data_IF_185063949012
#
_entry.id   IF_185063949012
#
_cell.length_a   1.000
_cell.length_b   1.000
_cell.length_c   1.000
_cell.angle_alpha   90.00
_cell.angle_beta   90.00
_cell.angle_gamma   90.00
#
_symmetry.space_group_name_H-M   'P 1'
#
loop_
_entity.id
_entity.type
_entity.pdbx_description
1 polymer ?
#
# COMPACT_ATOMS: atom_id res chain seq x y z
N UNK A 1 8.00 22.37 28.96
CA UNK A 1 7.88 23.25 28.35
C UNK A 1 8.18 23.70 26.85
N UNK A 2 7.42 22.79 25.80
CA UNK A 2 7.31 22.46 24.37
C UNK A 2 6.59 23.53 23.77
N UNK A 3 5.49 24.42 24.53
CA UNK A 3 4.87 25.57 23.57
C UNK A 3 5.32 26.99 22.81
N UNK A 4 6.53 27.20 23.47
CA UNK A 4 6.99 27.72 23.26
C UNK A 4 8.32 28.02 21.90
N UNK A 5 8.50 26.30 21.26
CA UNK A 5 8.94 26.06 20.03
C UNK A 5 8.52 26.63 18.83
N UNK A 6 6.94 26.93 18.67
CA UNK A 6 6.05 27.70 18.23
C UNK A 6 6.64 28.94 17.84
N UNK A 7 7.26 29.48 18.41
CA UNK A 7 8.06 31.20 18.51
C UNK A 7 9.10 31.28 18.28
N UNK A 8 10.17 30.36 17.45
CA UNK A 8 11.04 30.28 16.45
C UNK A 8 11.09 30.93 15.45
N UNK A 9 12.35 31.74 15.36
CA UNK A 9 12.11 32.36 14.22
C UNK A 9 12.56 31.54 12.78
N UNK A 10 11.65 31.76 11.82
CA UNK A 10 11.45 31.19 10.41
C UNK A 10 10.21 30.74 10.30
N UNK A 11 8.56 30.69 11.31
CA UNK A 11 8.03 29.87 10.68
C UNK A 11 6.59 31.08 10.78
N UNK A 12 7.27 32.42 10.46
CA UNK A 12 6.24 33.87 10.56
C UNK A 12 5.13 33.59 11.27
N UNK A 13 4.82 32.54 12.48
CA UNK A 13 3.42 32.56 12.72
C UNK A 13 3.29 33.78 13.60
N UNK A 14 4.57 34.17 14.58
CA UNK A 14 4.11 35.64 15.38
C UNK A 14 3.48 36.60 14.62
N UNK A 15 3.94 36.82 13.78
CA UNK A 15 3.54 37.99 12.57
C UNK A 15 1.79 37.74 12.52
N UNK A 16 1.40 37.01 12.02
CA UNK A 16 0.25 36.44 11.88
C UNK A 16 -0.99 36.37 13.33
N UNK A 17 0.03 35.47 14.49
CA UNK A 17 -0.72 36.40 16.01
C UNK A 17 -1.05 37.16 15.99
N UNK A 18 0.13 38.29 15.72
CA UNK A 18 -0.38 39.38 16.67
C UNK A 18 -1.23 40.45 15.15
N UNK A 19 -1.28 39.87 14.18
CA UNK A 19 -2.14 40.72 13.32
C UNK A 19 -3.59 40.03 13.78
N UNK A 20 -4.03 38.91 14.37
CA UNK A 20 -5.29 38.41 14.79
C UNK A 20 -5.66 38.62 16.12
N UNK A 21 -5.14 39.22 16.82
CA UNK A 21 -5.20 40.06 18.17
C UNK A 21 -5.49 41.29 17.91
N UNK A 22 -4.72 42.54 16.65
CA UNK A 22 -5.31 43.42 16.71
C UNK A 22 -6.25 43.49 15.87
N UNK A 23 -6.41 42.39 14.79
CA UNK A 23 -7.66 42.31 14.30
C UNK A 23 -9.17 42.51 15.52
N UNK A 24 -8.83 41.34 16.19
CA UNK A 24 -10.00 41.26 17.50
C UNK A 24 -9.70 42.66 18.13
N UNK A 25 -9.14 43.39 18.67
CA UNK A 25 -9.11 44.49 19.59
C UNK A 25 -9.52 45.44 18.08
N UNK A 26 -9.25 46.23 16.63
CA UNK A 26 -10.16 46.52 16.12
C UNK A 26 -11.66 46.53 15.90
N UNK A 27 -12.17 45.15 16.03
CA UNK A 27 -13.59 44.53 15.90
C UNK A 27 -14.06 44.84 17.20
N UNK A 28 -13.70 44.26 18.21
CA UNK A 28 -14.37 45.27 19.77
C UNK A 28 -14.43 46.08 19.80
N UNK A 29 -13.62 47.26 19.62
CA UNK A 29 -13.01 48.44 19.44
C UNK A 29 -14.14 49.69 18.66
N UNK A 30 -14.76 48.40 17.45
CA UNK A 30 -15.39 49.08 16.47
C UNK A 30 -16.73 49.04 16.99
N UNK A 31 -17.12 47.69 17.52
CA UNK A 31 -18.34 47.71 18.25
C UNK A 31 -18.72 48.14 19.47
N UNK A 32 -17.32 48.95 20.04
CA UNK A 32 -18.40 49.55 21.42
C UNK A 32 -18.16 50.88 20.86
N UNK A 33 -17.64 51.44 20.00
CA UNK A 33 -17.77 52.83 19.76
C UNK A 33 -19.28 52.78 18.53
N UNK A 34 -19.99 52.05 17.76
CA UNK A 34 -21.39 51.21 17.59
C UNK A 34 -22.44 51.54 18.86
N UNK A 35 -22.31 50.97 19.65
CA UNK A 35 -22.90 50.76 20.88
C UNK A 35 -22.81 51.73 22.32
N UNK A 36 -21.86 52.66 22.40
CA UNK A 36 -21.92 53.84 23.14
C UNK A 36 -21.08 52.85 24.53
N UNK A 37 -21.15 52.00 24.07
CA UNK A 37 -20.71 51.08 25.96
C UNK A 37 -19.22 50.52 25.70
N UNK A 38 -18.70 50.72 26.99
CA UNK A 38 -16.71 50.34 26.82
C UNK A 38 -16.91 48.48 27.12
N UNK A 39 -16.77 47.76 26.50
CA UNK A 39 -16.36 46.27 26.76
C UNK A 39 -15.38 45.68 27.38
N UNK A 40 -14.50 46.67 27.43
CA UNK A 40 -13.03 46.00 28.51
C UNK A 40 -12.28 47.38 28.77
N UNK A 41 -11.91 47.18 29.91
CA UNK A 41 -10.70 48.55 30.76
C UNK A 41 -9.77 48.82 29.62
N UNK A 42 -8.88 49.93 30.27
CA UNK A 42 -7.48 50.49 29.57
C UNK A 42 -7.20 50.68 28.43
N UNK A 43 -7.21 49.16 27.45
CA UNK A 43 -6.27 48.93 26.27
C UNK A 43 -7.61 49.59 25.43
N UNK A 44 -8.58 49.49 25.36
CA UNK A 44 -10.04 49.63 24.83
C UNK A 44 -9.93 51.10 24.79
N UNK A 45 -9.28 52.15 25.35
CA UNK A 45 -9.73 53.72 25.45
C UNK A 45 -8.46 54.49 24.66
N UNK A 46 -7.83 53.30 24.37
CA UNK A 46 -6.95 54.35 23.16
C UNK A 46 -6.74 54.19 21.77
N UNK A 47 -7.13 52.51 21.71
CA UNK A 47 -7.54 52.54 20.09
C UNK A 47 -9.22 53.18 19.73
N UNK A 48 -10.28 53.16 20.51
CA UNK A 48 -11.51 54.01 20.43
C UNK A 48 -11.09 55.37 19.96
N UNK A 49 -10.43 56.33 21.11
CA UNK A 49 -10.42 57.19 21.04
C UNK A 49 -9.26 57.04 19.30
N UNK A 50 -8.17 56.51 18.73
CA UNK A 50 -8.05 57.09 18.32
C UNK A 50 -8.71 56.56 16.74
N UNK A 51 -9.66 55.58 16.70
CA UNK A 51 -10.95 55.48 15.74
C UNK A 51 -11.53 56.99 15.41
N UNK A 52 -11.65 57.42 16.09
CA UNK A 52 -12.67 58.46 16.58
C UNK A 52 -11.84 59.57 16.31
N UNK A 53 -10.52 60.16 16.46
CA UNK A 53 -10.02 60.95 16.11
C UNK A 53 -9.71 60.73 14.54
N UNK A 54 -9.31 59.65 13.74
CA UNK A 54 -8.66 59.70 12.33
C UNK A 54 -9.94 59.27 11.40
N UNK A 55 -11.65 59.06 12.17
CA UNK A 55 -12.06 58.45 11.02
C UNK A 55 -13.46 59.16 11.68
N UNK A 56 -13.61 59.90 13.28
CA UNK A 56 -14.18 61.00 13.30
C UNK A 56 -14.63 61.88 12.51
N UNK A 57 -14.19 62.28 11.28
CA UNK A 57 -14.39 63.18 10.58
C UNK A 57 -15.46 63.10 9.20
N UNK A 58 -15.69 61.71 9.88
CA UNK A 58 -16.88 61.23 8.43
C UNK A 58 -18.00 61.40 9.12
N UNK A 59 -18.24 62.20 9.97
CA UNK A 59 -19.61 62.64 10.61
C UNK A 59 -20.23 62.22 11.32
N UNK A 60 -20.07 60.69 11.38
CA UNK A 60 -21.02 59.84 12.40
C UNK A 60 -20.13 58.71 12.53
N UNK A 61 -20.34 58.09 14.41
CA UNK A 61 -19.67 57.20 14.66
C UNK A 61 -20.07 55.93 15.15
N UNK A 62 -21.09 55.54 13.78
CA UNK A 62 -21.79 54.38 13.37
C UNK A 62 -20.81 54.03 12.04
N UNK A 63 -20.29 55.09 11.14
CA UNK A 63 -19.59 54.92 9.77
C UNK A 63 -18.12 54.21 10.18
N UNK A 64 -17.44 55.26 11.54
CA UNK A 64 -16.26 54.85 11.96
C UNK A 64 -16.41 53.54 12.47
N UNK A 65 -17.21 53.03 13.68
CA UNK A 65 -16.95 51.48 14.06
C UNK A 65 -17.60 50.68 13.07
N UNK A 66 -18.15 51.36 12.02
CA UNK A 66 -18.65 49.93 10.83
C UNK A 66 -16.91 49.53 10.53
N UNK A 67 -16.36 50.46 9.51
CA UNK A 67 -15.29 50.80 9.06
C UNK A 67 -13.93 49.76 9.96
N UNK A 68 -14.08 49.83 11.45
CA UNK A 68 -12.80 49.45 12.19
C UNK A 68 -13.33 47.72 12.36
N UNK A 69 -14.89 47.65 12.09
CA UNK A 69 -15.06 46.30 12.19
C UNK A 69 -14.63 45.55 11.20
N UNK A 70 -14.92 46.18 9.89
CA UNK A 70 -14.57 45.69 8.91
C UNK A 70 -13.29 45.33 8.54
N UNK A 71 -12.38 46.62 8.75
CA UNK A 71 -10.80 46.52 8.85
C UNK A 71 -10.32 45.46 10.02
N UNK A 72 -11.09 45.06 10.86
CA UNK A 72 -10.35 44.12 12.13
C UNK A 72 -11.22 42.48 10.90
N UNK A 73 -12.23 42.40 10.71
CA UNK A 73 -12.63 41.40 10.14
C UNK A 73 -11.56 40.93 9.10
N UNK A 74 -11.22 42.17 7.95
CA UNK A 74 -9.74 41.64 7.04
C UNK A 74 -8.95 41.06 7.86
N UNK A 75 -8.30 41.64 8.71
CA UNK A 75 -7.44 41.82 9.68
C UNK A 75 -7.11 40.07 10.26
N UNK A 76 -8.28 39.41 10.68
CA UNK A 76 -8.40 38.81 11.40
C UNK A 76 -8.22 37.41 9.88
N UNK A 77 -9.13 37.51 9.14
CA UNK A 77 -9.61 36.58 7.66
C UNK A 77 -7.96 36.52 7.40
N UNK A 78 -7.15 37.28 7.14
CA UNK A 78 -5.61 37.63 6.84
C UNK A 78 -4.77 36.72 7.74
N UNK A 79 -5.17 37.10 9.25
CA UNK A 79 -3.89 36.11 9.91
C UNK A 79 -4.27 34.92 9.51
N UNK A 80 -5.47 34.60 10.25
CA UNK A 80 -6.48 33.12 9.64
C UNK A 80 -5.88 31.83 8.62
N UNK A 81 -5.92 32.68 7.83
CA UNK A 81 -5.59 31.86 6.61
C UNK A 81 -4.03 32.27 5.92
N UNK A 82 -3.19 32.79 6.89
CA UNK A 82 -1.77 32.87 6.86
C UNK A 82 -1.34 31.81 7.73
N UNK A 83 -1.89 31.59 9.12
CA UNK A 83 -1.44 30.97 9.79
C UNK A 83 -1.76 29.26 9.89
N UNK A 84 -3.14 29.32 8.74
CA UNK A 84 -3.11 27.96 8.11
C UNK A 84 -2.08 27.50 7.46
N UNK A 85 -1.53 28.58 6.55
CA UNK A 85 -0.22 27.82 5.38
C UNK A 85 0.79 28.17 6.17
N UNK A 86 1.13 28.35 7.36
CA UNK A 86 2.48 28.30 7.76
C UNK A 86 2.29 27.02 8.49
N UNK A 87 1.45 26.44 10.00
CA UNK A 87 1.36 25.31 9.66
C UNK A 87 1.25 23.63 8.59
N UNK A 88 0.14 24.39 7.65
CA UNK A 88 0.72 23.09 6.71
C UNK A 88 1.73 22.86 6.24
N UNK A 89 2.70 24.36 5.62
CA UNK A 89 4.12 24.24 5.42
C UNK A 89 4.74 23.49 5.93
N UNK A 90 4.93 23.50 7.23
CA UNK A 90 5.64 22.94 8.30
C UNK A 90 5.51 21.21 8.32
N UNK A 91 4.27 20.90 8.11
CA UNK A 91 3.40 19.79 8.24
C UNK A 91 3.70 18.87 6.98
N UNK A 92 4.00 19.33 5.65
CA UNK A 92 3.80 18.84 3.99
C UNK A 92 5.01 19.62 3.42
N UNK A 93 5.95 19.39 3.71
CA UNK A 93 7.32 19.70 2.71
C UNK A 93 7.21 19.53 1.81
N UNK A 94 7.44 19.62 0.43
CA UNK A 94 7.58 19.59 -0.82
C UNK A 94 6.52 18.83 -1.61
N UNK A 95 5.43 18.87 -1.28
CA UNK A 95 3.77 18.44 -2.33
C UNK A 95 3.47 20.02 -2.85
N UNK A 96 3.63 19.76 -4.43
CA UNK A 96 2.64 20.33 -5.58
C UNK A 96 1.53 20.52 -5.36
N UNK A 97 0.94 18.61 -5.00
CA UNK A 97 -0.46 19.00 -4.19
C UNK A 97 -1.45 19.35 -3.24
N UNK A 98 -2.76 19.71 -3.61
CA UNK A 98 -3.46 20.94 -2.00
C UNK A 98 -3.06 20.18 -0.79
N UNK A 99 -2.61 21.00 0.07
CA UNK A 99 -2.14 20.14 1.38
C UNK A 99 -3.53 19.68 1.50
N UNK A 100 -4.56 20.21 1.90
CA UNK A 100 -6.38 19.36 1.62
C UNK A 100 -6.63 18.19 1.33
N UNK A 101 -6.02 18.09 0.19
CA UNK A 101 -6.25 16.40 -0.43
C UNK A 101 -5.41 15.69 0.06
N UNK A 102 -4.18 16.09 0.63
CA UNK A 102 -2.93 15.05 1.63
C UNK A 102 -3.65 14.86 2.83
N UNK A 103 -4.04 15.57 3.50
CA UNK A 103 -4.56 15.39 4.95
C UNK A 103 -5.73 14.36 4.88
N UNK A 104 -7.12 15.26 3.62
CA UNK A 104 -8.08 14.25 3.63
C UNK A 104 -7.78 12.80 2.80
N UNK A 105 -6.78 12.37 1.74
CA UNK A 105 -6.21 11.09 1.39
C UNK A 105 -6.35 10.14 2.50
N UNK A 106 -4.67 11.05 3.65
CA UNK A 106 -4.46 10.04 4.75
C UNK A 106 -5.83 9.32 5.83
N UNK A 107 -6.44 10.63 5.81
CA UNK A 107 -7.57 9.99 6.74
C UNK A 107 -8.71 8.98 6.62
N UNK A 108 -9.28 9.04 4.90
CA UNK A 108 -10.15 8.21 3.65
C UNK A 108 -9.59 7.20 4.17
N UNK A 109 -8.51 7.12 3.54
CA UNK A 109 -6.88 5.66 3.75
C UNK A 109 -7.09 5.22 4.44
N UNK A 110 -7.09 5.56 6.22
CA UNK A 110 -6.88 5.21 7.50
C UNK A 110 -8.90 4.13 7.59
N UNK A 111 -9.64 4.44 6.64
CA UNK A 111 -10.62 3.92 7.03
C UNK A 111 -11.00 3.12 6.01
N UNK A 112 -10.06 2.68 4.98
CA UNK A 112 -10.18 1.88 4.00
C UNK A 112 -10.11 0.56 4.68
N UNK A 113 -10.46 -0.71 3.88
CA UNK A 113 -11.01 -2.04 4.18
C UNK A 113 -9.51 -2.50 4.83
N UNK A 114 -9.49 -3.27 5.28
CA UNK A 114 -8.11 -4.55 5.87
C UNK A 114 -8.18 -5.32 4.66
N UNK A 115 -7.11 -5.28 3.91
CA UNK A 115 -6.66 -6.37 3.31
C UNK A 115 -5.45 -7.05 3.58
N UNK A 116 -5.36 -8.31 3.21
CA UNK A 116 -4.39 -9.30 3.26
C UNK A 116 -3.88 -9.62 1.55
N UNK A 117 -2.67 -9.56 1.28
CA UNK A 117 -2.23 -10.34 0.71
C UNK A 117 -1.30 -11.00 0.67
N UNK A 118 -1.61 -12.05 0.24
CA UNK A 118 -0.58 -13.37 0.03
C UNK A 118 0.44 -13.65 -1.27
N UNK A 119 1.96 -13.98 -0.95
CA UNK A 119 2.27 -14.42 -2.29
C UNK A 119 3.40 -14.17 -2.40
N UNK A 120 4.20 -13.42 -3.23
CA UNK A 120 5.91 -13.36 -3.23
C UNK A 120 6.21 -12.82 -4.95
N UNK A 121 7.32 -12.45 -5.14
CA UNK A 121 7.74 -12.00 -6.41
C UNK A 121 7.35 -10.39 -6.41
N UNK A 122 7.34 -10.11 -7.80
CA UNK A 122 7.14 -9.00 -8.34
C UNK A 122 5.94 -8.42 -8.48
N UNK A 123 4.68 -9.64 -8.79
CA UNK A 123 3.57 -9.82 -8.63
C UNK A 123 2.78 -8.83 -7.86
N UNK A 124 3.23 -9.56 -6.57
CA UNK A 124 2.54 -9.22 -5.32
C UNK A 124 2.79 -7.37 -5.34
N UNK A 125 4.33 -7.07 -5.53
CA UNK A 125 4.43 -5.91 -5.08
C UNK A 125 3.54 -4.76 -5.89
N UNK A 126 2.85 -5.33 -7.37
CA UNK A 126 2.44 -4.68 -8.41
C UNK A 126 0.93 -4.61 -7.90
N UNK A 127 0.63 -5.87 -7.47
CA UNK A 127 -0.76 -5.37 -6.36
C UNK A 127 -0.64 -4.34 -5.40
N UNK A 128 -0.02 -4.66 -4.39
CA UNK A 128 0.01 -3.49 -3.32
C UNK A 128 0.30 -2.16 -3.79
N UNK A 129 0.77 -1.97 -4.89
CA UNK A 129 1.44 -0.43 -5.47
C UNK A 129 -0.07 0.00 -5.82
N UNK A 130 -0.52 -1.21 -6.27
CA UNK A 130 -2.30 -0.31 -6.72
C UNK A 130 -2.95 -0.08 -5.46
N UNK A 131 -2.85 -1.13 -4.28
CA UNK A 131 -4.41 -1.07 -3.28
C UNK A 131 -3.78 -0.25 -2.23
N UNK A 132 -2.50 0.27 -2.72
CA UNK A 132 -2.31 1.44 -1.61
C UNK A 132 -3.00 2.74 -1.86
N UNK A 133 -3.18 2.96 -2.30
CA UNK A 133 -4.20 3.97 -3.23
C UNK A 133 -5.47 4.33 -2.31
N UNK A 134 -6.45 3.00 -2.08
CA UNK A 134 -7.30 2.54 -1.25
C UNK A 134 -7.50 2.73 -0.26
N UNK A 135 -6.57 1.56 0.59
CA UNK A 135 -6.35 1.72 1.58
C UNK A 135 -4.82 1.92 2.56
N UNK A 136 -4.38 1.75 3.72
CA UNK A 136 -3.43 1.86 4.25
C UNK A 136 -3.65 0.84 5.24
N UNK A 137 -4.64 0.10 5.54
CA UNK A 137 -4.83 -1.21 5.87
C UNK A 137 -4.17 -2.57 5.71
N UNK A 138 -2.96 -2.59 4.87
CA UNK A 138 -2.78 -3.57 4.05
C UNK A 138 -1.39 -4.40 4.98
N UNK A 139 -1.87 -5.43 4.74
CA UNK A 139 -1.02 -6.53 4.83
C UNK A 139 -0.60 -7.70 4.36
N UNK A 140 0.74 -7.51 4.12
CA UNK A 140 1.33 -8.71 3.15
C UNK A 140 2.07 -10.19 3.79
N UNK A 141 1.80 -10.81 3.61
CA UNK A 141 2.23 -12.37 3.87
C UNK A 141 3.43 -12.50 2.73
N UNK A 142 4.38 -12.87 2.96
CA UNK A 142 5.49 -12.85 1.90
C UNK A 142 6.02 -14.09 2.41
N UNK A 143 6.59 -14.79 0.95
CA UNK A 143 7.23 -15.89 1.22
C UNK A 143 8.57 -15.71 1.49
N UNK A 144 9.27 -16.81 2.11
CA UNK A 144 10.55 -16.88 2.60
C UNK A 144 11.34 -18.19 2.32
N UNK A 145 11.59 -18.95 1.05
CA UNK A 145 11.33 -19.92 0.76
C UNK A 145 12.58 -19.53 -0.97
N UNK A 146 12.88 -18.38 -1.16
CA UNK A 146 13.67 -18.28 -2.36
C UNK A 146 15.16 -18.81 -2.02
N UNK A 147 15.81 -19.26 -3.33
CA UNK A 147 17.00 -19.05 -2.75
C UNK A 147 17.81 -18.70 -4.42
N UNK A 148 16.98 -18.44 -5.17
CA UNK A 148 17.66 -17.58 -6.25
C UNK A 148 18.55 -15.94 -6.21
N UNK A 149 19.17 -15.54 -6.94
CA UNK A 149 20.22 -14.55 -7.20
C UNK A 149 21.16 -14.36 -6.24
N UNK A 150 20.57 -12.68 -5.60
CA UNK A 150 21.22 -11.73 -4.61
C UNK A 150 20.20 -12.47 -3.24
N UNK A 151 19.07 -13.20 -3.21
CA UNK A 151 18.87 -13.64 -1.74
C UNK A 151 19.40 -14.73 -1.39
N UNK A 152 19.59 -15.46 -2.74
CA UNK A 152 20.37 -16.83 -2.16
C UNK A 152 21.24 -16.63 -1.89
N UNK A 153 22.24 -15.87 -2.44
CA UNK A 153 23.82 -15.69 -1.62
C UNK A 153 23.88 -15.78 -0.48
N UNK A 154 23.03 -14.20 0.06
CA UNK A 154 22.97 -13.54 0.92
C UNK A 154 22.40 -14.95 2.16
N UNK A 155 21.65 -15.75 1.80
CA UNK A 155 20.69 -16.69 2.83
C UNK A 155 21.94 -17.67 2.83
N UNK A 156 22.89 -17.97 2.40
CA UNK A 156 24.12 -19.14 2.35
C UNK A 156 24.28 -18.29 3.07
N UNK A 157 25.52 -17.41 2.98
CA UNK A 157 26.62 -16.83 3.60
C UNK A 157 26.14 -16.11 5.16
N UNK A 158 25.05 -15.55 5.14
CA UNK A 158 24.91 -15.13 6.51
C UNK A 158 24.01 -15.89 7.20
N UNK A 159 23.25 -17.06 6.62
CA UNK A 159 21.92 -17.65 7.46
C UNK A 159 20.60 -17.26 7.70
N UNK A 160 20.14 -16.31 7.43
CA UNK A 160 19.30 -14.87 6.73
C UNK A 160 18.15 -16.11 6.04
N UNK A 161 16.80 -15.18 6.46
CA UNK A 161 15.74 -15.69 5.31
C UNK A 161 16.25 -14.84 4.39
N UNK A 162 15.68 -15.14 2.55
CA UNK A 162 15.61 -14.84 1.65
C UNK A 162 15.02 -12.91 1.61
N UNK A 163 15.80 -12.24 1.76
CA UNK A 163 15.45 -11.12 1.84
C UNK A 163 14.35 -10.18 0.27
N UNK A 164 14.82 -10.98 -0.05
CA UNK A 164 14.18 -10.01 -1.79
C UNK A 164 12.36 -9.60 -1.91
N UNK A 165 11.86 -10.56 -1.37
CA UNK A 165 10.49 -10.68 -2.11
C UNK A 165 9.78 -9.68 -0.80
N UNK A 166 10.53 -9.83 0.02
CA UNK A 166 10.35 -8.98 1.39
C UNK A 166 10.24 -7.78 1.54
N UNK A 167 11.88 -7.31 0.98
CA UNK A 167 12.13 -5.92 0.31
C UNK A 167 11.25 -5.83 -1.12
N UNK A 168 11.30 -6.19 -1.77
CA UNK A 168 9.93 -5.70 -2.98
C UNK A 168 8.54 -4.92 -2.47
N UNK A 169 8.06 -5.88 -1.27
CA UNK A 169 6.33 -5.44 -0.28
C UNK A 169 6.78 -3.96 0.48
N UNK A 170 8.07 -3.93 0.93
CA UNK A 170 8.41 -2.44 1.48
C UNK A 170 8.67 -1.75 0.89
N UNK A 171 9.38 -1.83 -0.39
CA UNK A 171 9.27 -0.66 -1.27
C UNK A 171 7.59 -0.29 -2.08
N UNK A 172 7.56 -1.30 -2.00
CA UNK A 172 5.92 -1.16 -2.75
C UNK A 172 4.73 -0.35 -2.39
N UNK A 173 5.05 -0.47 -0.82
CA UNK A 173 4.44 -0.11 0.35
C UNK A 173 4.46 1.19 0.82
N UNK A 174 5.56 1.76 0.48
CA UNK A 174 6.89 2.91 0.93
C UNK A 174 5.49 4.00 0.24
N UNK A 175 5.83 5.17 1.38
CA UNK A 175 4.70 6.41 1.17
C UNK A 175 6.44 7.54 0.86
N UNK A 176 7.45 7.16 0.33
CA UNK A 176 8.60 7.95 0.37
C UNK A 176 8.85 8.23 -1.16
N UNK A 177 9.73 9.38 -1.42
CA UNK A 177 10.19 10.34 -2.39
C UNK A 177 10.75 9.19 -3.61
N UNK A 178 10.80 9.35 -4.77
CA UNK A 178 11.46 8.58 -5.02
C UNK A 178 12.90 8.05 -5.58
N UNK A 179 13.74 9.33 -5.11
CA UNK A 179 14.84 8.45 -4.47
C UNK A 179 15.48 7.67 -3.54
N UNK A 180 14.57 7.48 -2.49
CA UNK A 180 14.62 6.43 -1.89
C UNK A 180 13.94 5.13 -2.13
N UNK A 181 13.01 5.16 -3.05
CA UNK A 181 12.44 3.76 -3.68
C UNK A 181 13.70 3.38 -4.78
N UNK A 182 14.33 4.29 -5.80
CA UNK A 182 15.53 3.76 -6.42
C UNK A 182 16.64 3.19 -5.50
N UNK A 183 17.10 3.70 -4.58
CA UNK A 183 18.11 3.22 -3.47
C UNK A 183 17.97 1.92 -3.14
N UNK A 184 16.66 1.75 -2.27
CA UNK A 184 16.14 0.29 -2.16
C UNK A 184 16.09 -0.45 -3.71
N UNK A 185 16.09 -0.02 -4.75
CA UNK A 185 15.89 -0.92 -5.89
C UNK A 185 17.14 -0.91 -6.95
N UNK A 186 17.80 -0.43 -6.39
CA UNK A 186 19.97 -0.25 -6.49
C UNK A 186 20.42 -1.44 -6.89
N UNK A 187 21.08 -2.01 -7.56
CA UNK A 187 21.31 -3.34 -7.94
C UNK A 187 23.15 -2.80 -8.11
N UNK A 188 24.11 -3.60 -7.78
CA UNK A 188 25.44 -3.14 -8.13
C UNK A 188 25.70 -3.89 -9.09
N UNK A 189 26.00 -3.10 -9.99
CA UNK A 189 26.88 -3.72 -11.28
C UNK A 189 28.01 -4.23 -11.84
N UNK A 190 29.22 -3.94 -10.98
CA UNK A 190 30.27 -3.67 -10.55
C UNK A 190 30.57 -4.25 -9.01
N UNK A 191 32.52 -4.51 -8.73
CA UNK A 191 32.73 -4.86 -7.48
C UNK A 191 32.92 -5.97 -7.33
N UNK A 192 33.91 -6.60 -6.98
CA UNK A 192 33.73 -8.11 -6.19
C UNK A 192 33.22 -8.26 -4.52
N UNK A 193 32.43 -9.48 -4.90
CA UNK A 193 31.45 -9.77 -3.82
C UNK A 193 30.10 -8.90 -3.48
N UNK A 194 30.16 -7.58 -4.30
CA UNK A 194 29.00 -6.77 -4.75
C UNK A 194 28.77 -6.80 -5.94
N UNK A 195 29.26 -7.20 -6.73
CA UNK A 195 28.15 -7.12 -8.22
C UNK A 195 27.24 -7.87 -8.73
N UNK A 196 25.53 -7.71 -8.51
CA UNK A 196 24.53 -8.29 -8.64
C UNK A 196 23.95 -8.28 -6.91
N UNK A 197 24.43 -8.15 -5.95
CA UNK A 197 23.74 -7.73 -4.93
C UNK A 197 22.43 -6.10 -5.02
N UNK A 198 21.78 -6.16 -4.42
CA UNK A 198 20.86 -5.47 -4.26
C UNK A 198 20.99 -4.90 -2.76
N UNK A 199 20.97 -2.95 -3.01
CA UNK A 199 21.06 -2.60 -1.88
C UNK A 199 20.33 -2.97 -0.52
N UNK A 200 18.89 -2.51 -1.05
CA UNK A 200 17.90 -2.90 0.14
C UNK A 200 17.85 -3.94 0.43
N UNK A 201 18.88 -5.13 0.08
CA UNK A 201 18.81 -7.00 0.42
C UNK A 201 19.83 -6.65 1.47
N UNK A 202 21.48 -6.10 1.25
CA UNK A 202 22.04 -5.40 2.14
C UNK A 202 21.24 -4.91 3.87
N UNK A 203 20.78 -4.39 3.36
CA UNK A 203 20.05 -2.95 4.51
C UNK A 203 19.70 -4.13 5.07
N UNK A 204 18.57 -4.69 4.41
CA UNK A 204 17.91 -5.75 5.05
C UNK A 204 18.50 -7.11 5.95
N UNK A 205 19.80 -7.50 5.11
CA UNK A 205 20.68 -8.91 6.14
C UNK A 205 20.90 -7.72 7.10
N UNK A 206 21.82 -6.37 7.04
CA UNK A 206 22.56 -6.04 8.53
C UNK A 206 21.60 -5.65 9.14
N UNK A 207 20.44 -5.05 8.98
CA UNK A 207 19.23 -5.13 10.13
C UNK A 207 18.62 -6.17 11.00
N UNK A 208 18.86 -7.51 10.03
CA UNK A 208 18.61 -8.34 10.51
C UNK A 208 20.02 -8.86 11.62
N UNK A 209 20.79 -8.91 11.44
CA UNK A 209 22.33 -9.69 12.15
C UNK A 209 22.33 -8.05 13.27
N UNK A 210 21.96 -6.67 13.22
CA UNK A 210 21.39 -5.77 14.38
C UNK A 210 20.78 -6.43 15.24
N UNK A 211 19.49 -6.68 14.69
CA UNK A 211 18.08 -6.97 15.67
C UNK A 211 18.10 -8.04 16.22
N UNK A 212 18.80 -8.99 15.44
CA UNK A 212 19.05 -10.62 16.09
C UNK A 212 17.52 -11.08 15.75
N UNK A 213 16.86 -10.26 15.25
CA UNK A 213 15.46 -11.32 14.74
C UNK A 213 14.49 -11.01 13.14
N UNK A 214 15.06 -11.76 12.07
CA UNK A 214 14.01 -11.25 10.85
C UNK A 214 12.61 -10.88 10.90
N UNK A 215 12.26 -10.63 11.98
CA UNK A 215 10.94 -9.80 11.70
C UNK A 215 10.98 -8.30 12.22
N UNK A 216 11.60 -8.05 13.46
CA UNK A 216 12.22 -6.78 13.92
C UNK A 216 12.63 -6.10 13.19
N UNK A 217 13.74 -6.86 12.07
CA UNK A 217 14.77 -6.16 10.99
C UNK A 217 13.22 -5.19 9.89
N UNK A 218 12.48 -6.07 9.91
CA UNK A 218 11.56 -5.82 8.75
C UNK A 218 10.39 -4.52 9.32
N UNK A 219 10.06 -4.50 10.07
CA UNK A 219 9.36 -3.90 11.11
C UNK A 219 10.46 -2.60 11.24
N UNK A 220 11.62 -2.93 11.65
CA UNK A 220 12.41 -1.60 11.61
C UNK A 220 12.98 -0.57 10.32
N UNK A 221 12.76 -1.20 9.12
CA UNK A 221 12.77 -1.11 8.24
C UNK A 221 11.69 -0.61 7.00
N UNK A 222 10.70 -1.02 7.46
CA UNK A 222 8.94 -0.37 7.21
C UNK A 222 9.29 0.74 8.06
N UNK A 223 9.37 1.09 8.97
CA UNK A 223 9.48 2.32 9.58
C UNK A 223 10.48 3.27 9.22
N UNK A 224 11.46 3.16 8.76
CA UNK A 224 12.55 3.92 8.00
C UNK A 224 11.84 4.26 6.90
N UNK A 225 11.14 3.18 5.87
CA UNK A 225 10.41 3.79 4.62
C UNK A 225 9.18 4.12 5.03
N UNK A 226 9.20 4.96 5.86
CA UNK A 226 7.06 5.04 6.18
C UNK A 226 6.16 4.72 5.69
N UNK A 227 6.09 3.31 5.77
CA UNK A 227 5.25 2.17 5.07
C UNK A 227 4.09 2.03 5.16
N UNK A 228 3.29 2.16 4.91
CA UNK A 228 1.42 2.22 4.86
C UNK A 228 1.04 0.78 4.49
N UNK A 229 1.40 0.34 5.38
CA UNK A 229 0.50 -0.88 5.80
C UNK A 229 1.61 -2.04 6.48
N UNK A 230 1.74 -3.55 6.51
CA UNK A 230 2.58 -4.52 7.33
C UNK A 230 2.58 -4.99 6.33
N UNK A 231 4.45 -5.29 6.10
CA UNK A 231 4.78 -6.75 5.84
C UNK A 231 5.18 -8.15 7.16
N UNK A 232 4.83 -8.97 6.50
CA UNK A 232 4.91 -10.33 7.57
C UNK A 232 5.59 -11.27 6.68
N UNK A 233 6.61 -12.19 7.36
CA UNK A 233 6.94 -13.57 6.37
C UNK A 233 5.72 -14.53 6.56
N UNK A 234 5.65 -15.26 5.80
CA UNK A 234 4.93 -16.77 5.53
C UNK A 234 5.36 -17.24 6.98
N UNK A 235 6.70 -17.62 7.66
CA UNK A 235 6.83 -17.88 8.58
C UNK A 235 8.29 -17.35 8.59
N UNK A 236 9.20 -17.84 9.88
CA UNK A 236 10.06 -17.54 10.92
C UNK A 236 10.88 -18.26 10.93
N UNK A 237 11.04 -19.91 10.12
CA UNK A 237 11.65 -20.51 10.41
C UNK A 237 12.46 -21.03 8.80
N UNK A 238 13.04 -21.26 8.41
CA UNK A 238 14.35 -21.17 7.64
C UNK A 238 13.64 -22.54 6.84
N UNK A 239 12.86 -22.36 5.39
CA UNK A 239 12.16 -23.53 4.57
C UNK A 239 13.06 -23.41 3.48
N UNK A 240 12.68 -24.73 3.03
CA UNK A 240 13.87 -25.60 1.93
C UNK A 240 12.81 -25.65 1.13
N UNK A 241 12.51 -25.04 -0.57
CA UNK A 241 11.39 -25.30 -1.24
C UNK A 241 11.55 -26.79 -1.53
N UNK A 242 10.66 -28.07 -2.18
CA UNK A 242 10.87 -28.63 -2.89
C UNK A 242 9.58 -29.37 -3.53
N UNK A 243 9.85 -29.67 -4.58
CA UNK A 243 9.44 -30.22 -5.51
C UNK A 243 9.27 -31.92 -5.83
N UNK A 244 7.44 -32.30 -5.84
CA UNK A 244 7.58 -33.82 -6.36
C UNK A 244 7.40 -33.87 -7.91
N UNK A 245 7.87 -34.53 -8.78
CA UNK A 245 7.75 -34.49 -10.18
C UNK A 245 6.78 -35.48 -11.00
N UNK A 246 6.49 -35.39 -11.89
CA UNK A 246 5.39 -36.10 -12.50
C UNK A 246 5.90 -37.75 -12.89
N UNK A 247 7.44 -37.83 -12.80
CA UNK A 247 7.81 -39.19 -12.65
C UNK A 247 8.02 -39.54 -11.74
N UNK A 248 7.51 -39.17 -10.12
CA UNK A 248 8.14 -39.63 -8.88
C UNK A 248 9.49 -38.90 -8.47
N UNK A 249 10.37 -38.17 -9.38
CA UNK A 249 11.60 -37.75 -8.76
C UNK A 249 11.37 -36.47 -8.25
N UNK A 250 12.61 -36.00 -7.43
CA UNK A 250 12.24 -35.06 -6.54
C UNK A 250 13.10 -33.48 -6.85
N UNK A 251 13.12 -32.53 -6.49
CA UNK A 251 14.14 -31.43 -6.97
C UNK A 251 13.60 -30.65 -5.36
N UNK A 252 15.02 -30.00 -5.08
CA UNK A 252 14.70 -29.10 -4.11
C UNK A 252 15.38 -27.99 -4.61
N UNK A 253 15.07 -26.84 -3.54
CA UNK A 253 15.57 -25.51 -3.85
C UNK A 253 14.60 -24.64 -5.02
N UNK A 254 13.98 -23.60 -5.08
CA UNK A 254 13.19 -22.62 -5.31
C UNK A 254 13.55 -22.63 -6.93
N UNK A 255 15.24 -21.76 -7.18
CA UNK A 255 15.35 -21.80 -8.68
C UNK A 255 15.98 -22.99 -9.49
N UNK A 256 15.63 -24.32 -8.20
CA UNK A 256 16.14 -25.64 -9.48
C UNK A 256 14.88 -26.22 -10.01
N UNK A 257 13.71 -25.79 -9.32
CA UNK A 257 12.55 -26.71 -9.66
C UNK A 257 11.72 -25.99 -11.16
N UNK A 258 11.99 -25.10 -11.43
CA UNK A 258 11.29 -24.69 -13.54
C UNK A 258 12.66 -25.19 -14.06
N UNK A 259 13.61 -25.51 -13.44
CA UNK A 259 14.84 -25.65 -14.43
C UNK A 259 15.07 -27.58 -14.01
N UNK A 260 13.84 -28.08 -14.20
CA UNK A 260 13.67 -29.86 -14.15
C UNK A 260 13.26 -30.12 -15.08
N UNK A 261 12.74 -29.51 -16.24
CA UNK A 261 12.05 -29.89 -17.08
C UNK A 261 10.57 -30.81 -17.22
N UNK A 262 10.07 -31.08 -16.49
CA UNK A 262 9.44 -31.82 -16.25
C UNK A 262 8.45 -31.31 -15.56
N UNK A 263 6.88 -32.03 -15.53
CA UNK A 263 5.88 -31.48 -14.73
C UNK A 263 5.80 -31.41 -13.23
N UNK A 264 5.42 -30.41 -12.67
CA UNK A 264 5.20 -30.44 -11.40
C UNK A 264 3.91 -31.48 -11.00
N UNK A 265 4.06 -32.00 -10.11
CA UNK A 265 3.06 -33.39 -9.24
C UNK A 265 2.22 -32.65 -8.12
N UNK A 266 3.38 -32.20 -7.30
CA UNK A 266 3.01 -31.07 -5.84
C UNK A 266 4.40 -30.61 -5.53
N UNK A 267 4.19 -29.45 -4.88
CA UNK A 267 5.51 -28.37 -4.00
C UNK A 267 5.02 -28.70 -2.47
N UNK A 268 6.34 -28.58 -1.90
CA UNK A 268 6.27 -29.03 -0.24
C UNK A 268 7.55 -28.12 0.15
N UNK A 269 7.82 -27.80 1.60
CA UNK A 269 8.22 -27.18 2.38
C UNK A 269 9.10 -28.06 3.18
N UNK A 270 10.34 -27.92 3.64
CA UNK A 270 11.00 -28.30 4.79
C UNK A 270 12.23 -27.47 5.25
N UNK A 271 12.28 -27.69 6.75
CA UNK A 271 10.84 -28.91 7.79
C UNK A 271 9.91 -28.44 7.32
N UNK A 272 8.81 -29.45 7.62
CA UNK A 272 7.56 -29.33 7.31
C UNK A 272 6.76 -28.51 8.86
N UNK A 273 7.24 -28.61 9.31
CA UNK A 273 6.45 -28.56 10.62
C UNK A 273 7.06 -26.87 11.03
N UNK A 274 7.41 -26.19 10.50
CA UNK A 274 7.49 -24.91 10.20
C UNK A 274 6.42 -23.84 10.80
N UNK A 275 5.91 -22.65 11.01
CA UNK A 275 5.00 -22.26 11.77
C UNK A 275 4.81 -20.83 10.84
N UNK A 276 3.92 -20.69 11.21
CA UNK A 276 3.74 -18.78 10.59
C UNK A 276 3.48 -17.74 12.01
N UNK A 277 3.98 -16.47 11.72
CA UNK A 277 3.46 -15.89 12.82
C UNK A 277 2.24 -15.43 13.44
N UNK A 278 2.17 -15.51 14.91
CA UNK A 278 0.86 -15.04 15.23
C UNK A 278 0.34 -13.52 14.05
N UNK A 279 1.06 -12.69 13.96
CA UNK A 279 0.50 -11.80 13.40
C UNK A 279 0.01 -12.21 11.66
N UNK A 280 0.63 -13.22 11.29
CA UNK A 280 0.18 -13.46 10.00
C UNK A 280 -1.34 -13.70 10.35
N UNK A 281 -1.41 -15.26 10.88
CA UNK A 281 -3.11 -15.10 11.21
C UNK A 281 -3.94 -14.73 11.82
N UNK A 282 -3.38 -13.40 12.69
CA UNK A 282 -4.52 -12.20 13.10
C UNK A 282 -5.05 -11.24 12.09
N UNK A 283 -3.88 -11.37 11.00
CA UNK A 283 -4.21 -10.45 10.27
C UNK A 283 -5.09 -10.99 9.21
N UNK A 284 -5.26 -12.60 8.79
CA UNK A 284 -6.32 -13.05 8.05
C UNK A 284 -7.34 -13.37 8.68
N UNK A 285 -7.53 -13.05 10.32
CA UNK A 285 -8.82 -13.48 11.17
C UNK A 285 -9.35 -12.08 10.98
N UNK A 286 -8.59 -10.95 10.84
CA UNK A 286 -9.28 -9.70 10.67
C UNK A 286 -9.69 -9.00 9.10
N UNK A 287 -9.72 -9.47 8.16
CA UNK A 287 -9.35 -9.10 6.97
C UNK A 287 -10.79 -9.30 6.07
N UNK A 288 -11.19 -7.94 5.58
CA UNK A 288 -12.20 -7.57 5.24
C UNK A 288 -12.10 -8.23 3.95
N UNK A 289 -10.72 -8.62 3.16
CA UNK A 289 -10.74 -9.76 2.12
C UNK A 289 -9.06 -10.21 2.24
N UNK A 290 -9.21 -11.25 1.66
CA UNK A 290 -7.28 -11.80 1.38
C UNK A 290 -7.74 -12.16 -0.25
N UNK A 291 -6.35 -11.63 -0.71
CA UNK A 291 -5.52 -11.23 -2.11
C UNK A 291 -4.60 -13.12 -2.04
N UNK A 292 -5.25 -14.03 -2.59
CA UNK A 292 -3.80 -14.43 -3.16
C UNK A 292 -2.79 -14.37 -4.49
N UNK A 293 -2.28 -14.31 -4.63
CA UNK A 293 -1.09 -13.82 -5.64
C UNK A 293 -1.04 -12.25 -6.30
N UNK A 294 -0.96 -11.94 -7.35
CA UNK A 294 -0.78 -12.49 -8.45
C UNK A 294 1.26 -12.96 -7.68
N UNK A 295 1.65 -14.10 -8.58
CA UNK A 295 2.65 -14.78 -8.64
C UNK A 295 3.26 -16.19 -8.49
N UNK A 296 4.38 -16.59 -9.41
CA UNK A 296 4.35 -17.98 -9.75
C UNK A 296 3.81 -18.91 -8.85
N UNK A 297 2.77 -19.53 -9.66
CA UNK A 297 1.92 -20.75 -8.81
C UNK A 297 2.59 -21.19 -7.43
N UNK A 298 3.95 -22.23 -7.88
CA UNK A 298 4.29 -22.93 -6.92
C UNK A 298 5.52 -22.76 -6.64
N UNK A 299 5.97 -21.15 -7.01
CA UNK A 299 7.20 -20.67 -6.33
C UNK A 299 7.45 -19.37 -5.51
N UNK A 300 5.90 -18.53 -5.62
CA UNK A 300 5.27 -18.11 -4.59
C UNK A 300 4.08 -17.93 -4.21
N UNK A 301 3.49 -18.59 -4.89
CA UNK A 301 1.59 -18.63 -4.22
C UNK A 301 1.69 -19.78 -2.88
N UNK A 302 1.94 -20.93 -3.97
CA UNK A 302 1.92 -22.47 -2.72
C UNK A 302 2.86 -22.50 -1.71
N UNK A 303 4.26 -21.94 -1.34
CA UNK A 303 5.04 -21.79 -0.48
C UNK A 303 4.12 -20.83 0.80
N UNK A 304 3.73 -20.04 0.49
CA UNK A 304 2.96 -19.44 1.51
C UNK A 304 1.58 -20.23 2.18
N UNK A 305 0.95 -20.82 1.34
CA UNK A 305 -0.43 -21.42 1.84
C UNK A 305 0.31 -22.84 2.63
N UNK A 306 1.65 -23.44 2.09
CA UNK A 306 2.04 -24.88 2.68
C UNK A 306 2.09 -24.58 4.00
N UNK A 307 2.33 -23.04 4.52
CA UNK A 307 3.10 -23.56 5.93
C UNK A 307 1.83 -23.64 7.09
N UNK A 308 1.50 -24.33 7.83
CA UNK A 308 0.73 -25.08 8.54
C UNK A 308 0.69 -24.01 9.33
N UNK A 309 -1.19 -24.11 9.49
CA UNK A 309 -1.80 -23.01 10.18
C UNK A 309 -2.40 -21.78 9.61
N UNK A 310 -1.78 -21.69 8.19
CA UNK A 310 -2.27 -20.49 6.93
C UNK A 310 -3.20 -20.75 6.44
N UNK A 311 -3.62 -22.30 6.01
CA UNK A 311 -4.58 -22.08 4.84
C UNK A 311 -6.04 -23.04 6.25
N UNK A 312 -5.65 -23.21 7.31
CA UNK A 312 -6.87 -23.05 8.12
C UNK A 312 -7.36 -21.97 8.73
N UNK A 313 -6.12 -20.55 8.94
CA UNK A 313 -6.78 -19.48 9.43
C UNK A 313 -7.62 -19.06 8.08
N UNK A 314 -7.08 -19.44 6.53
CA UNK A 314 -8.04 -18.96 5.67
C UNK A 314 -9.66 -19.82 5.36
N UNK A 315 -9.61 -20.98 6.06
CA UNK A 315 -11.28 -21.51 5.89
C UNK A 315 -11.98 -20.80 7.11
N UNK A 316 -10.98 -20.84 8.35
CA UNK A 316 -11.50 -19.92 9.33
C UNK A 316 -12.71 -18.49 9.29
N UNK A 317 -11.67 -17.52 8.11
CA UNK A 317 -11.83 -16.52 8.59
C UNK A 317 -13.18 -16.19 7.51
N UNK A 318 -14.30 -15.14 8.12
CA UNK A 318 -15.47 -14.83 7.57
C UNK A 318 -14.72 -13.60 6.04
N UNK A 319 -13.48 -13.65 6.02
CA UNK A 319 -13.22 -12.87 4.95
C UNK A 319 -13.57 -13.34 3.35
N UNK A 320 -13.96 -12.95 2.05
CA UNK A 320 -13.80 -13.36 1.01
C UNK A 320 -12.53 -13.63 0.67
N UNK A 321 -12.35 -14.87 0.14
CA UNK A 321 -10.80 -14.72 -0.72
C UNK A 321 -10.57 -14.88 -1.79
N UNK A 322 -10.08 -14.05 -2.55
CA UNK A 322 -9.89 -13.91 -4.44
C UNK A 322 -8.65 -14.30 -4.38
N UNK A 323 -8.62 -15.22 -5.85
CA UNK A 323 -6.56 -15.76 -6.38
C UNK A 323 -6.87 -14.76 -7.81
N UNK A 324 -5.72 -13.64 -7.43
CA UNK A 324 -5.36 -13.15 -8.55
C UNK A 324 -4.58 -14.16 -9.72
N UNK A 325 -5.14 -14.94 -10.44
CA UNK A 325 -4.42 -15.78 -11.29
C UNK A 325 -3.32 -15.21 -12.94
N UNK A 326 -2.09 -15.67 -13.03
CA UNK A 326 -0.98 -15.53 -14.15
C UNK A 326 -1.47 -15.29 -15.15
N UNK A 327 -0.93 -14.12 -15.71
CA UNK A 327 -1.82 -13.63 -17.24
C UNK A 327 -1.24 -14.65 -18.31
N UNK A 328 0.66 -14.51 -17.98
CA UNK A 328 1.06 -15.76 -18.60
C UNK A 328 1.38 -17.22 -18.02
N UNK A 329 1.34 -17.91 -18.45
CA UNK A 329 2.47 -19.65 -18.04
C UNK A 329 3.65 -19.19 -17.55
N UNK A 330 3.91 -20.18 -17.49
CA UNK A 330 5.59 -20.18 -16.56
C UNK A 330 6.03 -21.13 -16.89
N UNK A 331 7.22 -21.25 -18.01
CA UNK A 331 7.81 -22.25 -18.48
C UNK A 331 8.57 -23.31 -17.59
N UNK A 332 8.53 -24.88 -17.37
CA UNK A 332 8.89 -25.10 -16.25
C UNK A 332 7.61 -25.40 -14.91
N UNK A 333 6.96 -24.66 -14.62
CA UNK A 333 6.12 -24.50 -13.78
C UNK A 333 4.46 -24.84 -14.05
N UNK A 334 4.16 -24.17 -14.92
CA UNK A 334 2.63 -23.90 -15.20
C UNK A 334 2.18 -24.24 -16.97
N UNK A 335 3.03 -24.99 -18.04
CA UNK A 335 3.21 -25.31 -19.00
C UNK A 335 1.29 -25.72 -19.69
N UNK A 336 1.05 -25.00 -20.69
CA UNK A 336 -0.21 -25.23 -20.91
C UNK A 336 -1.43 -24.79 -19.98
N UNK A 337 -0.96 -24.40 -18.47
CA UNK A 337 -2.12 -24.24 -17.63
C UNK A 337 -3.16 -23.41 -18.22
N UNK A 338 -4.24 -23.68 -17.57
CA UNK A 338 -5.69 -22.88 -17.91
C UNK A 338 -6.14 -21.84 -16.71
N UNK A 339 -6.59 -21.49 -16.37
CA UNK A 339 -7.50 -20.50 -15.51
C UNK A 339 -7.87 -21.48 -14.15
N UNK A 340 -8.51 -22.96 -14.81
CA UNK A 340 -8.85 -23.67 -14.12
C UNK A 340 -7.44 -24.87 -13.48
N UNK A 341 -6.56 -24.69 -13.99
CA UNK A 341 -5.58 -25.68 -13.78
C UNK A 341 -4.81 -25.22 -12.38
N UNK A 342 -4.99 -23.80 -12.83
CA UNK A 342 -3.97 -22.94 -11.35
C UNK A 342 -4.93 -23.44 -10.40
N UNK A 343 -5.78 -22.68 -10.46
CA UNK A 343 -7.78 -23.31 -9.18
C UNK A 343 -7.17 -24.80 -8.80
N UNK A 344 -7.22 -26.01 -10.20
CA UNK A 344 -7.32 -27.18 -9.56
C UNK A 344 -5.73 -27.54 -8.63
N UNK A 345 -4.58 -26.94 -8.91
CA UNK A 345 -3.38 -26.86 -8.31
C UNK A 345 -3.28 -27.11 -6.74
N UNK A 346 -4.00 -25.64 -6.75
CA UNK A 346 -4.39 -24.64 -5.45
C UNK A 346 -5.52 -25.39 -4.50
N UNK A 347 -6.49 -26.17 -5.07
CA UNK A 347 -7.30 -26.92 -4.44
C UNK A 347 -6.83 -28.45 -3.95
N UNK A 348 -5.83 -28.57 -4.47
CA UNK A 348 -5.34 -30.41 -4.92
C UNK A 348 -4.22 -29.87 -3.44
N UNK A 349 -3.59 -28.87 -3.12
CA UNK A 349 -2.93 -28.68 -2.32
C UNK A 349 -3.23 -27.98 -0.68
N UNK A 350 -4.01 -27.12 -1.03
CA UNK A 350 -4.79 -26.73 0.45
C UNK A 350 -6.59 -26.74 0.44
N UNK A 351 -7.00 -27.66 -0.25
CA UNK A 351 -8.16 -28.46 -0.29
C UNK A 351 -9.27 -27.27 -0.87
N UNK A 352 -10.65 -27.91 -0.49
CA UNK A 352 -11.87 -27.02 -1.31
C UNK A 352 -12.32 -26.27 -0.47
N UNK A 353 -13.14 -25.80 -0.87
CA UNK A 353 -13.82 -24.44 -0.31
C UNK A 353 -12.97 -22.96 -0.11
N UNK A 354 -11.85 -22.66 -0.40
CA UNK A 354 -11.09 -21.59 0.34
C UNK A 354 -11.06 -20.27 -0.30
N UNK A 355 -10.73 -20.47 -2.08
CA UNK A 355 -10.88 -20.03 -2.72
C UNK A 355 -12.61 -19.42 -3.22
N UNK A 356 -13.43 -18.25 -2.74
CA UNK A 356 -14.60 -18.05 -3.56
C UNK A 356 -13.95 -17.01 -5.19
N UNK A 357 -13.62 -16.38 -5.39
CA UNK A 357 -13.76 -15.77 -6.99
C UNK A 357 -12.10 -15.89 -7.09
N UNK A 358 -12.15 -16.23 -8.41
CA UNK A 358 -11.01 -16.26 -9.44
C UNK A 358 -10.80 -15.12 -9.93
N UNK A 359 -9.75 -13.85 -9.84
CA UNK A 359 -9.62 -12.62 -10.70
C UNK A 359 -8.35 -13.29 -12.20
N UNK A 360 -9.49 -12.88 -13.77
CA UNK A 360 -8.48 -13.66 -14.62
C UNK A 360 -8.08 -12.19 -15.58
N UNK A 361 -7.33 -12.10 -15.97
CA UNK A 361 -7.55 -11.39 -17.34
C UNK A 361 -7.74 -11.60 -18.40
N UNK A 362 -8.77 -11.25 -19.04
CA UNK A 362 -9.75 -10.93 -20.06
C UNK A 362 -9.63 -10.20 -21.85
N UNK A 363 -8.52 -9.60 -21.77
CA UNK A 363 -8.51 -8.78 -23.14
C UNK A 363 -7.08 -9.29 -23.92
N UNK A 364 -7.01 -7.98 -24.58
CA UNK A 364 -5.91 -8.97 -25.58
C UNK A 364 -4.43 -8.52 -25.19
N UNK A 365 -3.61 -9.28 -25.11
CA UNK A 365 -2.31 -9.40 -25.33
C UNK A 365 -1.64 -9.00 -26.85
N UNK A 366 -0.71 -8.04 -26.82
CA UNK A 366 -0.01 -7.47 -28.24
C UNK A 366 0.40 -8.59 -28.75
N UNK A 367 0.73 -9.01 -30.62
CA UNK A 367 1.47 -9.92 -30.92
C UNK A 367 2.69 -9.77 -31.06
N UNK A 368 3.72 -8.62 -30.47
CA UNK A 368 4.69 -8.85 -30.14
C UNK A 368 5.29 -9.01 -28.89
N UNK A 369 4.63 -8.83 -28.10
CA UNK A 369 4.43 -9.40 -26.57
C UNK A 369 4.04 -11.00 -26.76
N UNK A 370 3.48 -11.45 -27.36
CA UNK A 370 2.87 -13.10 -27.89
C UNK A 370 3.90 -13.62 -28.37
N UNK A 371 4.61 -12.87 -28.86
CA UNK A 371 5.81 -14.11 -29.71
C UNK A 371 7.16 -13.59 -28.79
N UNK A 372 7.58 -12.67 -27.85
CA UNK A 372 8.55 -12.27 -27.06
C UNK A 372 8.47 -13.64 -26.17
N UNK A 373 7.17 -13.84 -25.49
CA UNK A 373 7.20 -14.82 -24.39
C UNK A 373 6.90 -16.56 -25.13
N UNK A 374 6.34 -16.52 -26.23
CA UNK A 374 6.34 -17.79 -26.86
C UNK A 374 7.93 -18.01 -27.20
N UNK A 375 8.90 -17.31 -27.62
CA UNK A 375 9.99 -17.93 -28.09
C UNK A 375 10.57 -18.04 -26.29
N UNK A 376 9.96 -17.98 -25.02
CA UNK A 376 10.61 -18.26 -23.95
C UNK A 376 9.61 -19.81 -23.74
N UNK A 377 8.98 -19.98 -24.36
CA UNK A 377 7.67 -21.11 -23.97
C UNK A 377 6.41 -20.62 -22.84
N UNK A 378 6.13 -19.56 -22.36
CA UNK A 378 5.55 -18.93 -22.07
C UNK A 378 4.28 -18.26 -23.10
N UNK A 379 2.86 -18.81 -22.50
CA UNK A 379 2.08 -18.05 -23.53
C UNK A 379 1.05 -18.11 -22.63
N UNK A 380 -0.23 -17.17 -23.43
CA UNK A 380 -1.36 -16.49 -22.22
C UNK A 380 -2.00 -17.94 -21.84
N UNK A 381 -2.54 -17.31 -20.28
CA UNK A 381 -3.42 -18.40 -19.38
C UNK A 381 -5.06 -18.07 -20.31
N UNK A 382 -5.83 -18.97 -20.44
CA UNK A 382 -7.07 -19.26 -21.26
C UNK A 382 -7.44 -19.31 -19.90
N UNK A 383 -8.85 -18.50 -20.11
CA UNK A 383 -9.76 -18.90 -19.26
C UNK A 383 -11.30 -20.07 -19.87
N UNK A 384 -10.99 -21.24 -19.22
CA UNK A 384 -12.33 -22.10 -19.03
C UNK A 384 -13.37 -21.65 -17.74
N UNK A 385 -14.60 -21.00 -18.35
CA UNK A 385 -15.65 -20.50 -17.26
C UNK A 385 -16.29 -22.05 -16.99
N UNK A 386 -16.84 -22.98 -17.80
CA UNK A 386 -17.47 -24.35 -17.02
C UNK A 386 -16.56 -25.06 -16.50
N UNK A 387 -15.01 -25.10 -16.85
CA UNK A 387 -14.55 -25.94 -15.54
C UNK A 387 -14.49 -25.15 -14.30
N UNK A 388 -13.95 -23.74 -14.05
CA UNK A 388 -13.88 -23.33 -13.15
C UNK A 388 -14.84 -23.27 -11.98
N UNK A 389 -16.35 -23.13 -12.96
CA UNK A 389 -18.33 -22.99 -12.35
C UNK A 389 -18.14 -24.17 -11.60
N UNK A 390 -17.25 -25.26 -12.12
CA UNK A 390 -17.93 -26.48 -11.60
C UNK A 390 -16.82 -27.02 -10.12
N UNK A 391 -16.10 -26.01 -9.91
CA UNK A 391 -14.96 -26.12 -8.79
C UNK A 391 -15.78 -25.08 -7.69
N UNK A 392 -16.93 -24.68 -8.05
CA UNK A 392 -17.90 -23.73 -6.95
C UNK A 392 -17.14 -22.28 -7.06
N UNK A 393 -16.27 -22.02 -7.31
CA UNK A 393 -15.54 -20.54 -7.65
C UNK A 393 -16.15 -19.43 -8.42
N UNK A 394 -16.18 -18.38 -7.87
CA UNK A 394 -16.65 -16.88 -8.83
C UNK A 394 -15.79 -16.70 -9.82
N UNK A 395 -16.28 -16.62 -11.34
CA UNK A 395 -14.92 -15.95 -11.81
C UNK A 395 -15.17 -14.55 -12.45
N UNK A 396 -14.37 -13.73 -12.13
CA UNK A 396 -14.33 -12.27 -11.99
C UNK A 396 -13.32 -11.94 -13.09
N UNK A 397 -13.65 -11.18 -14.23
CA UNK A 397 -12.90 -10.73 -15.60
C UNK A 397 -12.79 -9.42 -15.74
N UNK A 398 -11.19 -9.21 -16.43
CA UNK A 398 -10.71 -7.50 -16.47
C UNK A 398 -9.45 -8.06 -17.60
N UNK A 399 -10.04 -6.41 -18.30
CA UNK A 399 -8.57 -6.50 -18.39
C UNK A 399 -7.59 -5.61 -18.10
N UNK A 400 -6.50 -6.52 -17.62
CA UNK A 400 -5.68 -6.18 -16.26
C UNK A 400 -4.18 -6.26 -16.91
N UNK A 401 -3.48 -5.98 -18.42
CA UNK A 401 -2.33 -6.02 -18.50
C UNK A 401 -1.76 -4.64 -18.75
N UNK A 402 -0.31 -4.58 -18.16
CA UNK A 402 0.79 -3.34 -18.52
C UNK A 402 1.67 -4.64 -19.31
N UNK A 403 1.76 -3.77 -20.87
CA UNK A 403 3.27 -4.53 -21.80
C UNK A 403 4.35 -3.46 -21.76
N UNK A 404 4.53 -1.95 -20.83
CA UNK A 404 5.49 -1.37 -21.38
C UNK A 404 6.61 -1.42 -21.26
N UNK A 405 7.20 -2.60 -20.65
CA UNK A 405 8.21 -3.27 -20.39
C UNK A 405 8.22 -4.54 -20.11
N UNK A 406 7.56 -5.15 -19.87
CA UNK A 406 7.10 -6.86 -19.36
C UNK A 406 5.79 -7.08 -19.22
N UNK A 407 5.33 -8.15 -19.52
CA UNK A 407 3.63 -8.48 -19.63
C UNK A 407 3.35 -8.65 -18.02
N UNK A 408 2.95 -7.75 -17.38
CA UNK A 408 2.54 -8.15 -16.13
C UNK A 408 1.04 -7.43 -15.47
N UNK A 409 0.50 -7.60 -14.28
CA UNK A 409 -0.53 -6.70 -14.21
C UNK A 409 -0.72 -5.87 -14.58
N UNK A 410 -1.32 -4.65 -14.67
CA UNK A 410 -1.36 -3.61 -14.25
C UNK A 410 -1.80 -2.93 -12.90
N UNK A 411 -1.25 -2.20 -12.42
CA UNK A 411 -0.96 -2.00 -10.98
C UNK A 411 -2.63 -1.32 -10.51
N UNK A 412 -3.27 -0.19 -11.33
CA UNK A 412 -4.38 0.79 -11.20
C UNK A 412 -5.21 -0.28 -11.55
N UNK A 413 -5.76 -0.81 -12.80
CA UNK A 413 -6.30 -1.48 -13.02
C UNK A 413 -7.32 -3.19 -12.12
N UNK A 414 -5.64 -4.04 -11.45
CA UNK A 414 -5.86 -4.60 -10.94
C UNK A 414 -6.20 -4.34 -9.71
N UNK A 415 -6.04 -3.40 -8.68
CA UNK A 415 -6.56 -2.83 -7.76
C UNK A 415 -8.32 -2.43 -7.41
N UNK A 416 -8.31 -1.49 -8.76
CA UNK A 416 -9.85 -1.34 -8.70
C UNK A 416 -10.83 -2.42 -9.03
N UNK A 417 -10.56 -3.77 -9.99
CA UNK A 417 -11.10 -4.60 -10.07
C UNK A 417 -10.79 -5.46 -8.73
N UNK A 418 -9.92 -5.39 -8.28
CA UNK A 418 -10.39 -6.55 -6.51
C UNK A 418 -11.38 -5.51 -5.96
N UNK A 419 -10.73 -3.94 -5.37
CA UNK A 419 -12.07 -3.65 -4.56
C UNK A 419 -13.30 -3.11 -4.94
N UNK A 420 -13.57 -2.98 -6.84
CA UNK A 420 -15.08 -3.48 -6.54
C UNK A 420 -15.32 -4.77 -5.82
N UNK A 421 -14.34 -5.78 -6.22
CA UNK A 421 -14.84 -6.99 -6.17
C UNK A 421 -14.94 -7.38 -4.04
N UNK A 422 -14.09 -6.62 -3.21
CA UNK A 422 -13.98 -6.33 -1.66
C UNK A 422 -15.63 -5.06 -1.46
N UNK A 423 -16.10 -4.81 -2.08
CA UNK A 423 -16.93 -4.12 -2.09
C UNK A 423 -18.20 -4.38 -2.80
N UNK A 424 -18.04 -5.30 -3.79
CA UNK A 424 -19.58 -6.23 -3.67
C UNK A 424 -19.94 -6.90 -2.47
N UNK A 425 -18.96 -8.00 -2.00
CA UNK A 425 -18.90 -9.11 -1.53
C UNK A 425 -19.94 -8.19 0.37
N UNK A 426 -19.13 -7.04 0.90
CA UNK A 426 -19.01 -5.55 1.61
C UNK A 426 -20.67 -5.98 1.37
N UNK A 427 -21.48 -5.29 0.29
CA UNK A 427 -22.22 -4.34 -0.09
C UNK A 427 -23.32 -5.85 -0.34
N UNK A 428 -23.35 -7.14 -0.23
CA UNK A 428 -24.04 -8.50 0.03
C UNK A 428 -24.84 -8.08 1.35
N UNK A 429 -24.05 -7.00 2.44
CA UNK A 429 -24.24 -7.23 3.77
C UNK A 429 -25.09 -6.03 3.54
N UNK A 430 -24.72 -4.71 2.99
CA UNK A 430 -25.20 -3.52 3.14
C UNK A 430 -25.62 -2.50 2.11
N UNK A 431 -26.84 -2.47 1.51
CA UNK A 431 -27.01 -2.39 0.33
C UNK A 431 -26.29 -0.51 -0.40
N UNK A 432 -26.52 0.21 0.87
CA UNK A 432 -26.16 1.40 0.48
C UNK A 432 -24.93 2.48 0.16
N UNK A 433 -23.90 1.51 0.75
CA UNK A 433 -22.39 2.22 0.38
C UNK A 433 -22.28 2.28 -0.69
N UNK A 434 -22.24 1.57 -1.67
CA UNK A 434 -21.70 0.96 -3.23
C UNK A 434 -22.09 2.36 -4.45
N UNK A 435 -22.70 3.00 -4.03
CA UNK A 435 -23.16 4.07 -4.86
C UNK A 435 -22.51 5.43 -5.00
N UNK A 436 -22.10 5.41 -3.91
CA UNK A 436 -21.09 6.51 -3.72
C UNK A 436 -19.62 6.67 -4.16
N UNK A 437 -18.92 5.23 -3.81
CA UNK A 437 -18.06 4.45 -4.44
C UNK A 437 -18.12 4.73 -6.04
N UNK A 438 -18.67 4.50 -6.65
CA UNK A 438 -18.49 3.92 -8.16
C UNK A 438 -19.13 5.50 -8.69
N UNK A 439 -19.71 5.80 -8.32
CA UNK A 439 -20.07 7.33 -9.22
C UNK A 439 -17.88 8.12 -9.04
N UNK A 440 -17.56 8.21 -7.94
CA UNK A 440 -15.96 9.06 -7.75
C UNK A 440 -14.76 7.92 -8.54
N UNK A 441 -14.98 6.65 -8.67
CA UNK A 441 -14.13 6.21 -9.42
C UNK A 441 -14.02 5.93 -10.89
N UNK A 442 -15.51 7.02 -11.35
CA UNK A 442 -15.32 7.56 -12.78
C UNK A 442 -14.09 8.49 -13.01
N UNK A 443 -14.31 8.90 -12.28
CA UNK A 443 -13.91 10.53 -12.12
C UNK A 443 -12.13 10.44 -11.99
N UNK A 444 -11.41 9.15 -11.85
CA UNK A 444 -10.46 9.04 -11.45
C UNK A 444 -9.40 8.08 -12.70
N UNK A 445 -10.21 7.72 -13.29
CA UNK A 445 -10.10 6.89 -14.66
C UNK A 445 -10.39 7.47 -16.31
N UNK A 446 -9.93 8.75 -15.72
CA UNK A 446 -9.91 9.36 -17.11
C UNK A 446 -8.88 10.27 -17.63
#
# INVERSE_FOLDING_TARGET
MDGLKWLYPGLKIKRWLLLAVLGLLLLVSGLTVILGITLLASAEKGVTWFILHTLGGLGSPLLAGLLAMALGAVFIGVAVRNLARSVIQVLLPGHTANPWQVFYRRQYLARGPHLVAIGGGTGLAVLLRGLKNYTRNLTAIVTVADDGGSSGRLRQELSIPPPGDIRNCLVALADTESLMEDLFSYRFRQGEGLAGHSLGNLLLAAMTDMAGDFDRAIQELARVLAVGGRVIPSTTTHVVMGAELADGSTVLGESNIPLAGKPIKRVFLKPADCRPPAAALEAIARADAVIIGPGSLYTSVLPNLLVPGIVEALRDTPAPVFYVCNIMTQPGETDGYTVADHLRALIDHCGQGIIDTVIAHSGPISRAARRRYGEKGARPVLINSPAIARMGVELRRGWLVDETHVVRHHPERLASLVMEEVYRHQARGRRRFFYLVRERFRTLAR
#
